data_IF_776078698896
#
_entry.id   IF_776078698896
#
_cell.length_a   1.000
_cell.length_b   1.000
_cell.length_c   1.000
_cell.angle_alpha   90.00
_cell.angle_beta   90.00
_cell.angle_gamma   90.00
#
_symmetry.space_group_name_H-M   'P 1'
#
loop_
_entity.id
_entity.type
_entity.pdbx_description
1 polymer ?
#
# COMPACT_ATOMS: atom_id res chain seq x y z
N UNK A 1 41.00 19.93 9.90
CA UNK A 1 40.35 18.19 9.91
C UNK A 1 39.22 18.63 10.98
N UNK A 2 38.60 19.59 10.77
CA UNK A 2 37.36 19.68 11.75
C UNK A 2 36.24 20.02 11.34
N UNK A 3 36.53 20.55 9.99
CA UNK A 3 34.94 21.02 8.92
C UNK A 3 34.31 20.04 8.22
N UNK A 4 35.25 18.89 8.06
CA UNK A 4 35.06 18.07 6.82
C UNK A 4 33.55 17.30 7.38
N UNK A 5 33.57 17.10 8.87
CA UNK A 5 32.71 16.07 9.64
C UNK A 5 31.21 16.89 9.50
N UNK A 6 30.97 17.92 8.97
CA UNK A 6 29.43 18.49 8.92
C UNK A 6 28.71 17.86 7.41
N UNK A 7 29.95 17.98 6.40
CA UNK A 7 29.29 17.57 4.83
C UNK A 7 28.37 16.22 4.94
N UNK A 8 28.92 15.56 5.65
CA UNK A 8 28.41 13.80 5.44
C UNK A 8 27.41 13.52 5.59
N UNK A 9 26.61 14.17 6.72
CA UNK A 9 25.36 14.62 7.25
C UNK A 9 23.99 15.02 6.60
N UNK A 10 24.75 15.82 5.48
CA UNK A 10 23.33 15.89 5.05
C UNK A 10 23.08 15.35 3.27
N UNK A 11 23.81 14.26 3.35
CA UNK A 11 23.51 13.15 2.07
C UNK A 11 22.66 12.12 1.92
N UNK A 12 22.76 11.63 3.69
CA UNK A 12 21.74 10.86 3.95
C UNK A 12 20.43 10.97 4.03
N UNK A 13 20.03 12.62 4.22
CA UNK A 13 18.50 12.84 4.19
C UNK A 13 17.61 12.74 2.81
N UNK A 14 18.42 12.80 2.17
CA UNK A 14 17.55 13.06 0.38
C UNK A 14 17.09 12.17 0.08
N UNK A 15 16.83 10.75 0.59
CA UNK A 15 16.38 9.45 -0.12
C UNK A 15 14.47 9.32 -0.21
N UNK A 16 14.29 9.99 0.86
CA UNK A 16 12.52 9.94 1.04
C UNK A 16 11.90 11.07 0.31
N UNK A 17 12.83 11.59 -0.67
CA UNK A 17 11.75 13.27 -1.43
C UNK A 17 12.08 12.80 -2.83
N UNK A 18 12.23 11.41 -3.04
CA UNK A 18 12.47 10.80 -4.67
C UNK A 18 11.01 9.45 -4.92
N UNK A 19 10.28 9.11 -4.34
CA UNK A 19 9.59 8.09 -4.14
C UNK A 19 7.87 8.62 -4.57
N UNK A 20 7.97 8.49 -6.21
CA UNK A 20 6.65 8.52 -6.73
C UNK A 20 5.41 7.83 -6.57
N UNK A 21 5.65 6.52 -6.37
CA UNK A 21 5.47 5.80 -4.99
C UNK A 21 5.76 4.80 -4.02
N UNK A 22 4.65 4.46 -3.37
CA UNK A 22 4.88 3.52 -2.16
C UNK A 22 4.34 2.25 -2.77
N UNK A 23 5.33 1.37 -1.94
CA UNK A 23 4.97 -0.28 -2.19
C UNK A 23 5.35 -1.03 -1.18
N UNK A 24 4.86 -2.16 -1.12
CA UNK A 24 4.46 -3.12 -0.35
C UNK A 24 4.23 -4.97 -0.78
N UNK A 25 4.83 -6.01 -0.16
CA UNK A 25 3.90 -6.76 -0.40
C UNK A 25 2.90 -7.72 0.62
N UNK A 26 1.95 -8.19 0.14
CA UNK A 26 1.00 -8.15 1.18
C UNK A 26 0.36 -9.96 0.79
N UNK A 27 -0.11 -10.76 2.08
CA UNK A 27 -0.68 -11.57 2.08
C UNK A 27 -1.50 -11.51 3.56
N UNK A 28 -2.72 -11.77 2.97
CA UNK A 28 -4.14 -10.92 4.43
C UNK A 28 -5.46 -11.32 3.73
N UNK A 29 -6.31 -11.62 4.72
CA UNK A 29 -7.91 -11.86 4.60
C UNK A 29 -8.66 -10.58 4.17
N UNK A 30 -9.54 -10.50 3.01
CA UNK A 30 -10.13 -9.15 3.24
C UNK A 30 -11.33 -9.19 4.29
N UNK A 31 -11.49 -8.01 5.64
CA UNK A 31 -12.22 -7.62 6.49
C UNK A 31 -13.37 -6.73 6.49
N UNK A 32 -13.41 -5.91 5.16
CA UNK A 32 -14.73 -5.47 4.49
C UNK A 32 -14.55 -4.93 2.94
N UNK A 33 -15.73 -5.02 2.45
CA UNK A 33 -15.31 -4.46 1.34
C UNK A 33 -16.63 -3.64 0.90
N UNK A 34 -16.30 -2.31 0.36
CA UNK A 34 -17.04 -0.77 -0.29
C UNK A 34 -17.01 -0.68 -1.57
N UNK A 35 -18.35 -0.53 -2.07
CA UNK A 35 -18.27 -0.23 -3.53
C UNK A 35 -18.66 1.56 -3.49
N UNK A 36 -17.96 1.85 -3.49
CA UNK A 36 -18.25 3.94 -3.30
C UNK A 36 -18.00 4.51 -4.97
N UNK A 37 -17.50 3.53 -5.67
CA UNK A 37 -17.22 3.68 -6.83
C UNK A 37 -17.98 3.39 -8.24
N UNK A 38 -17.87 3.72 -8.86
CA UNK A 38 -18.57 3.08 -10.21
C UNK A 38 -17.41 2.64 -11.02
N UNK A 39 -16.25 2.28 -10.58
CA UNK A 39 -14.78 2.15 -11.46
C UNK A 39 -13.71 1.29 -10.50
N UNK A 40 -13.81 1.36 -9.65
CA UNK A 40 -13.53 0.61 -8.78
C UNK A 40 -14.06 -0.14 -7.17
N UNK A 41 -13.66 -0.79 -6.49
CA UNK A 41 -14.15 -0.93 -5.14
C UNK A 41 -12.94 -1.54 -4.00
N UNK A 42 -13.62 -1.13 -2.89
CA UNK A 42 -12.49 -0.35 -1.52
C UNK A 42 -12.84 -2.17 -0.97
N UNK A 43 -11.22 -3.09 -1.28
CA UNK A 43 -11.00 -3.95 -0.53
C UNK A 43 -10.28 -3.90 1.39
N UNK A 44 -10.73 -3.31 2.30
CA UNK A 44 -9.98 -3.21 3.52
C UNK A 44 -9.61 -4.64 4.22
N UNK A 45 -8.54 -4.39 4.77
CA UNK A 45 -7.52 -5.62 5.42
C UNK A 45 -7.60 -5.34 7.00
N UNK A 46 -7.21 -6.00 8.10
CA UNK A 46 -7.41 -5.75 9.39
C UNK A 46 -5.46 -6.52 9.78
N UNK A 47 -5.29 -5.74 10.92
CA UNK A 47 -3.56 -6.66 11.72
C UNK A 47 -4.32 -7.79 12.12
N UNK A 48 -5.41 -8.28 11.90
CA UNK A 48 -5.37 -9.42 12.63
C UNK A 48 -5.89 -10.85 11.76
N UNK A 49 -5.55 -10.25 10.56
CA UNK A 49 -5.77 -10.79 9.00
C UNK A 49 -4.84 -10.94 8.32
N UNK A 50 -3.66 -10.13 8.87
CA UNK A 50 -2.68 -10.27 8.24
C UNK A 50 -1.53 -11.53 8.03
N UNK A 51 -1.45 -12.25 7.23
CA UNK A 51 -0.43 -13.55 7.62
C UNK A 51 0.78 -13.07 7.17
N UNK A 52 0.80 -11.70 6.39
CA UNK A 52 2.19 -11.68 5.56
C UNK A 52 2.20 -10.03 5.53
N UNK A 53 3.74 -9.39 5.76
CA UNK A 53 3.57 -8.36 5.14
C UNK A 53 4.56 -7.39 4.72
N UNK A 54 5.57 -7.20 3.75
CA UNK A 54 6.51 -6.91 4.04
C UNK A 54 6.89 -5.54 3.00
N UNK A 55 7.33 -4.18 3.80
CA UNK A 55 7.74 -2.59 3.19
C UNK A 55 8.64 -3.06 2.34
N UNK A 56 8.41 -2.38 0.96
CA UNK A 56 9.93 -1.85 0.22
C UNK A 56 10.65 -0.90 1.30
N UNK A 57 12.05 -1.37 0.65
CA UNK A 57 13.14 -0.50 1.62
C UNK A 57 13.54 0.06 1.15
N UNK A 58 12.97 1.25 -0.17
CA UNK A 58 13.17 2.42 -0.32
C UNK A 58 12.06 3.69 -0.79
N UNK A 59 10.91 2.76 -0.89
CA UNK A 59 9.49 3.72 -1.07
C UNK A 59 8.89 2.40 -0.10
N UNK A 60 8.66 3.09 1.37
CA UNK A 60 7.90 1.96 1.81
C UNK A 60 5.97 2.27 1.84
N UNK A 61 5.67 1.42 1.63
CA UNK A 61 3.85 1.69 1.90
C UNK A 61 3.69 0.60 3.27
N UNK A 62 3.25 1.81 4.52
CA UNK A 62 3.07 1.20 5.37
C UNK A 62 1.62 0.38 5.72
N UNK A 63 1.57 -0.60 6.83
CA UNK A 63 0.32 -1.50 6.77
C UNK A 63 -0.67 -0.57 7.34
N UNK A 64 -0.34 0.57 8.12
CA UNK A 64 -1.10 1.31 9.05
C UNK A 64 -2.32 2.33 7.28
N UNK A 65 -1.25 2.34 6.34
CA UNK A 65 -1.95 3.19 5.50
C UNK A 65 -3.00 2.10 4.47
N UNK A 66 -2.25 0.90 4.63
CA UNK A 66 -3.32 -0.18 3.73
C UNK A 66 -4.63 -0.38 4.65
N UNK A 67 -4.68 -0.44 5.69
CA UNK A 67 -5.55 -0.63 6.84
C UNK A 67 -6.75 0.38 6.53
N UNK A 68 -6.10 1.48 6.39
CA UNK A 68 -6.74 2.73 6.76
C UNK A 68 -7.17 3.45 5.47
N UNK A 69 -6.86 3.12 4.32
CA UNK A 69 -7.20 3.58 2.91
C UNK A 69 -7.74 2.70 1.79
N UNK A 70 -7.73 1.48 2.32
CA UNK A 70 -8.20 0.12 1.61
C UNK A 70 -7.10 -0.08 0.69
N UNK A 71 -7.16 -1.25 -0.49
CA UNK A 71 -6.94 -1.51 -1.41
C UNK A 71 -8.05 -0.98 -2.59
N UNK A 72 -7.89 -1.02 -3.99
CA UNK A 72 -9.01 -0.12 -5.04
C UNK A 72 -8.37 -1.62 -5.77
N UNK A 73 -9.34 -2.24 -6.16
CA UNK A 73 -9.74 -3.45 -7.22
C UNK A 73 -10.70 -3.01 -8.28
N UNK A 74 -10.32 -3.45 -9.06
CA UNK A 74 -11.69 -3.27 -10.67
C UNK A 74 -12.56 -3.75 -10.35
N UNK A 75 -13.72 -3.34 -10.82
CA UNK A 75 -15.28 -3.61 -10.39
C UNK A 75 -15.06 -4.98 -11.81
N UNK A 76 -16.02 -5.90 -11.68
CA UNK A 76 -16.46 -6.92 -12.15
C UNK A 76 -17.92 -6.66 -13.02
N UNK A 77 -17.83 -6.74 -13.81
CA UNK A 77 -19.36 -6.59 -14.90
C UNK A 77 -19.81 -4.77 -14.76
N UNK A 78 -19.16 -4.04 -14.01
CA UNK A 78 -19.05 -2.87 -14.08
C UNK A 78 -19.68 -2.38 -12.47
N UNK A 79 -19.89 -3.52 -11.54
CA UNK A 79 -20.77 -2.98 -10.18
C UNK A 79 -20.70 -4.13 -9.38
N UNK A 80 -19.76 -5.10 -9.80
CA UNK A 80 -19.36 -6.18 -8.63
C UNK A 80 -18.10 -5.65 -8.30
N UNK A 81 -17.83 -6.27 -6.98
CA UNK A 81 -16.46 -6.53 -6.59
C UNK A 81 -15.55 -7.79 -6.99
N UNK A 82 -14.78 -8.14 -7.66
CA UNK A 82 -14.17 -9.99 -7.53
C UNK A 82 -13.84 -10.37 -6.37
N UNK A 83 -13.59 -9.32 -5.22
CA UNK A 83 -13.11 -9.71 -3.74
C UNK A 83 -14.49 -10.13 -2.80
N UNK A 84 -14.67 -10.80 -2.17
CA UNK A 84 -15.52 -10.81 -1.01
C UNK A 84 -14.77 -11.00 0.77
N UNK A 85 -15.00 -10.62 1.46
CA UNK A 85 -15.13 -11.22 3.03
C UNK A 85 -14.20 -12.00 3.26
N UNK A 86 -13.34 -12.50 3.46
CA UNK A 86 -12.57 -13.96 4.05
C UNK A 86 -11.43 -14.32 2.47
N UNK A 87 -11.90 -13.73 1.61
CA UNK A 87 -11.31 -14.06 0.82
C UNK A 87 -9.61 -13.45 0.97
N UNK A 88 -8.54 -14.15 -0.01
CA UNK A 88 -7.30 -13.96 0.09
C UNK A 88 -7.02 -12.66 -0.88
N UNK A 89 -6.06 -11.72 -0.27
CA UNK A 89 -5.59 -10.57 -1.06
C UNK A 89 -3.99 -10.86 -0.84
N UNK A 90 -3.38 -11.03 -2.21
CA UNK A 90 -2.04 -11.55 -2.19
C UNK A 90 -1.91 -10.61 -3.34
N UNK A 91 -0.29 -9.94 -3.25
CA UNK A 91 0.71 -9.67 -3.85
C UNK A 91 1.36 -8.51 -3.64
N UNK A 92 1.50 -7.21 -5.23
CA UNK A 92 1.86 -6.08 -4.84
C UNK A 92 1.28 -5.30 -4.43
N UNK A 93 1.13 -4.21 -3.26
CA UNK A 93 0.58 -2.89 -3.49
C UNK A 93 1.29 -1.62 -4.09
N UNK A 94 0.75 -1.02 -4.29
CA UNK A 94 1.36 -0.03 -5.12
C UNK A 94 0.40 1.53 -4.61
N UNK A 95 1.20 2.15 -4.01
CA UNK A 95 0.11 3.66 -3.52
C UNK A 95 0.87 4.73 -4.71
N UNK A 96 -0.29 5.28 -5.56
CA UNK A 96 0.30 6.37 -6.71
C UNK A 96 -0.24 7.69 -6.24
N UNK A 97 0.13 7.76 -4.89
CA UNK A 97 -0.53 9.25 -3.97
C UNK A 97 -2.32 9.58 -4.02
N UNK A 98 -2.88 8.95 -5.05
CA UNK A 98 -4.32 8.91 -4.96
C UNK A 98 -5.24 7.54 -4.43
N UNK A 99 -4.66 6.45 -4.94
CA UNK A 99 -4.95 5.14 -4.55
C UNK A 99 -4.01 4.22 -4.32
N UNK A 100 -4.37 2.94 -3.21
CA UNK A 100 -3.59 1.84 -3.42
C UNK A 100 -3.96 0.38 -3.91
N UNK A 101 -3.35 0.18 -5.11
CA UNK A 101 -3.81 -0.66 -6.21
C UNK A 101 -3.01 -1.90 -5.85
N UNK A 102 -3.51 -3.07 -5.97
CA UNK A 102 -2.77 -4.83 -6.53
C UNK A 102 -2.46 -4.36 -7.93
N UNK A 103 -0.80 -5.08 -7.93
CA UNK A 103 -0.04 -5.16 -8.94
C UNK A 103 0.31 -6.68 -9.01
#
# INVERSE_FOLDING_TARGET
MKNVIVLLSLVLSASSFACQTYQAQILAKVSKVETDSLTYCKAYVDSTRVEMYSEHGICPLSLESVMTNGVDLPLENGHDCEVRVGDTLTGYLVDDGNRIILE
#
